data_IF_144234440434
#
_entry.id   IF_144234440434
#
_cell.length_a   1.000
_cell.length_b   1.000
_cell.length_c   1.000
_cell.angle_alpha   90.00
_cell.angle_beta   90.00
_cell.angle_gamma   90.00
#
_symmetry.space_group_name_H-M   'P 1'
#
loop_
_entity.id
_entity.type
_entity.pdbx_description
1 polymer ?
#
# COMPACT_ATOMS: atom_id res chain seq x y z
N UNK A 1 -1.63 -9.61 26.49
CA UNK A 1 -1.29 -10.35 25.16
C UNK A 1 -1.10 -9.54 23.97
N UNK A 2 -0.35 -9.36 22.76
CA UNK A 2 -0.09 -8.50 21.49
C UNK A 2 -1.00 -9.38 20.68
N UNK A 3 -1.98 -8.36 19.83
CA UNK A 3 -2.33 -8.57 18.36
C UNK A 3 -1.36 -9.43 17.82
N UNK A 4 -1.73 -10.66 16.91
CA UNK A 4 -0.59 -10.99 16.00
C UNK A 4 -0.84 -10.14 14.82
N UNK A 5 0.64 -10.31 13.92
CA UNK A 5 0.64 -9.42 12.98
C UNK A 5 -0.33 -9.93 11.90
N UNK A 6 -1.13 -9.00 10.92
CA UNK A 6 -1.25 -9.21 9.85
C UNK A 6 -0.76 -8.63 8.37
N UNK A 7 -1.59 -9.06 7.51
CA UNK A 7 -1.00 -8.24 5.85
C UNK A 7 -1.03 -6.88 5.98
N UNK A 8 -0.11 -6.39 5.17
CA UNK A 8 0.17 -4.79 5.31
C UNK A 8 -1.22 -4.43 4.59
N UNK A 9 -1.88 -4.83 3.68
CA UNK A 9 -2.73 -4.38 2.77
C UNK A 9 -3.92 -5.87 2.65
N UNK A 10 -4.68 -5.61 1.62
CA UNK A 10 -5.99 -6.65 1.26
C UNK A 10 -5.38 -7.42 0.67
N UNK A 11 -4.64 -7.60 -0.60
CA UNK A 11 -4.18 -7.99 -1.43
C UNK A 11 -2.75 -7.82 -2.34
N UNK A 12 -1.91 -8.78 -2.62
CA UNK A 12 -0.81 -8.49 -3.58
C UNK A 12 -1.49 -8.43 -4.86
N UNK A 13 -0.78 -7.31 -5.56
CA UNK A 13 -1.63 -7.36 -7.02
C UNK A 13 -0.51 -8.08 -7.87
N UNK A 14 1.03 -7.68 -7.57
CA UNK A 14 2.45 -8.30 -8.06
C UNK A 14 3.46 -7.97 -6.98
N UNK A 15 4.14 -9.17 -7.75
CA UNK A 15 5.67 -9.04 -6.32
C UNK A 15 7.12 -9.69 -7.71
N UNK A 16 8.25 -9.11 -7.60
CA UNK A 16 9.22 -9.44 -8.23
C UNK A 16 10.72 -8.89 -7.24
N UNK A 17 11.58 -8.86 -7.66
CA UNK A 17 12.78 -8.67 -6.70
C UNK A 17 13.12 -7.55 -6.60
N UNK A 18 12.29 -6.54 -6.91
CA UNK A 18 12.26 -5.13 -6.53
C UNK A 18 10.92 -4.44 -6.29
N UNK A 19 9.52 -4.82 -6.32
CA UNK A 19 8.66 -4.32 -5.64
C UNK A 19 7.71 -5.31 -5.11
N UNK A 20 6.79 -5.28 -4.35
CA UNK A 20 5.85 -5.74 -3.55
C UNK A 20 4.49 -5.31 -3.92
N UNK A 21 3.52 -5.42 -5.08
CA UNK A 21 2.10 -4.19 -4.84
C UNK A 21 1.27 -4.82 -4.32
N UNK A 22 0.69 -3.96 -3.14
CA UNK A 22 -0.55 -4.37 -2.58
C UNK A 22 -1.58 -3.39 -3.11
N UNK A 23 -2.74 -3.69 -3.51
CA UNK A 23 -4.57 -3.16 -2.78
C UNK A 23 -4.77 -3.06 -1.74
N UNK A 24 -5.37 -1.75 -0.89
CA UNK A 24 -5.96 -1.89 0.11
C UNK A 24 -6.96 -1.11 -0.14
N UNK A 25 -8.32 -1.83 0.50
CA UNK A 25 -9.53 -1.86 0.17
C UNK A 25 -10.30 -1.46 1.46
N UNK A 26 -10.84 -0.26 1.91
CA UNK A 26 -11.60 -0.40 3.44
C UNK A 26 -12.83 0.11 3.23
N UNK A 27 -13.80 -0.05 3.68
CA UNK A 27 -15.20 0.14 3.73
C UNK A 27 -15.57 1.05 4.28
N UNK A 28 -16.62 1.36 4.52
CA UNK A 28 -17.23 2.68 5.88
C UNK A 28 -16.78 2.19 7.20
N UNK A 29 -16.04 2.80 7.90
CA UNK A 29 -15.65 2.63 9.20
C UNK A 29 -14.36 0.95 9.42
N UNK A 30 -14.12 0.38 8.45
CA UNK A 30 -13.67 -0.87 8.32
C UNK A 30 -12.13 -0.12 8.76
N UNK A 31 -11.38 -1.16 9.52
CA UNK A 31 -9.79 -1.15 10.11
C UNK A 31 -9.08 -2.31 9.31
N UNK A 32 -7.46 -2.12 8.88
CA UNK A 32 -6.84 -3.23 8.40
C UNK A 32 -6.41 -4.07 9.73
N UNK A 33 -5.85 -5.24 9.91
CA UNK A 33 -5.47 -5.77 10.01
C UNK A 33 -4.16 -4.39 10.84
N UNK A 34 -3.45 -5.34 12.22
CA UNK A 34 -2.14 -4.26 12.74
C UNK A 34 -0.93 -5.09 11.52
N UNK A 35 -0.26 -4.23 11.30
CA UNK A 35 0.78 -5.00 10.73
C UNK A 35 2.12 -3.88 10.66
N UNK A 36 2.67 -4.55 10.32
CA UNK A 36 4.22 -4.15 10.46
C UNK A 36 4.52 -3.63 9.03
N UNK A 37 5.45 -2.29 8.63
CA UNK A 37 6.01 -2.50 7.38
C UNK A 37 7.84 -2.57 7.40
N UNK A 38 8.18 -3.79 6.82
CA UNK A 38 9.23 -3.41 7.16
C UNK A 38 10.52 -3.55 6.10
N UNK A 39 9.66 -2.61 4.82
CA UNK A 39 10.40 -2.45 3.86
C UNK A 39 9.67 -0.86 3.52
N UNK A 40 10.38 -0.13 3.17
CA UNK A 40 9.92 1.34 2.59
C UNK A 40 8.74 0.95 1.83
N UNK A 41 8.02 2.44 1.46
CA UNK A 41 6.79 1.91 0.57
C UNK A 41 6.23 3.55 0.03
N UNK A 42 6.10 3.53 -0.52
CA UNK A 42 5.10 4.42 -1.25
C UNK A 42 3.79 3.95 -1.64
N UNK A 43 2.52 4.86 -1.01
CA UNK A 43 1.35 4.56 -1.41
C UNK A 43 0.72 5.61 -2.16
N UNK A 44 -0.17 5.40 -3.15
CA UNK A 44 -1.02 6.35 -3.82
C UNK A 44 -2.41 6.32 -3.41
N UNK A 45 -3.22 6.57 -3.20
CA UNK A 45 -4.76 6.94 -2.90
C UNK A 45 -5.89 6.79 -4.24
N UNK A 46 -6.18 6.38 -4.27
CA UNK A 46 -7.00 5.98 -5.78
C UNK A 46 -8.43 6.42 -5.49
N UNK A 47 -9.19 6.13 -3.81
CA UNK A 47 -10.26 6.55 -4.01
C UNK A 47 -10.55 6.95 -2.39
N UNK A 48 -11.17 8.17 -1.74
CA UNK A 48 -11.14 8.20 -0.16
C UNK A 48 -10.95 9.72 0.06
N UNK A 49 -11.52 10.22 1.04
CA UNK A 49 -11.22 11.85 1.74
C UNK A 49 -10.34 11.69 2.96
N UNK A 50 -10.21 10.49 3.61
CA UNK A 50 -9.04 10.46 4.67
C UNK A 50 -8.89 8.89 5.15
N UNK A 51 -7.39 9.11 5.94
CA UNK A 51 -6.72 7.71 6.41
C UNK A 51 -6.82 8.12 7.46
N UNK A 52 -7.25 7.49 8.44
CA UNK A 52 -6.45 7.55 10.02
C UNK A 52 -5.58 6.26 10.48
N UNK A 53 -4.70 6.65 11.17
CA UNK A 53 -3.37 5.18 11.44
C UNK A 53 -2.96 5.43 13.03
N UNK A 54 -3.03 4.25 13.24
CA UNK A 54 -2.65 4.43 14.87
C UNK A 54 -1.69 3.46 15.22
N UNK A 55 -0.59 3.79 15.08
CA UNK A 55 1.09 4.02 15.17
C UNK A 55 1.28 3.47 15.91
N UNK A 56 1.90 2.18 16.75
CA UNK A 56 2.93 1.75 17.91
C UNK A 56 3.84 2.45 18.50
N UNK A 57 3.39 3.27 19.66
CA UNK A 57 4.77 3.95 19.98
C UNK A 57 4.02 5.18 19.71
N UNK A 58 3.40 5.68 18.93
CA UNK A 58 3.54 7.10 17.98
C UNK A 58 2.19 7.81 18.20
N UNK A 59 1.12 6.76 18.59
CA UNK A 59 -0.76 6.99 18.40
C UNK A 59 -1.49 7.28 17.66
N UNK A 60 -2.08 8.17 17.56
CA UNK A 60 -3.46 8.80 16.71
C UNK A 60 -3.00 9.21 15.39
N UNK A 61 -3.24 9.02 14.05
CA UNK A 61 -2.86 10.40 13.35
C UNK A 61 -4.23 10.65 12.37
N UNK A 62 -4.69 11.69 11.92
CA UNK A 62 -5.31 11.59 11.44
C UNK A 62 -5.05 11.97 9.62
N UNK A 63 -4.92 11.84 8.67
CA UNK A 63 -4.76 12.08 7.67
C UNK A 63 -5.54 12.19 6.25
N UNK A 64 -5.57 13.51 5.98
CA UNK A 64 -6.61 13.81 4.88
C UNK A 64 -6.10 13.51 3.54
N UNK A 65 -6.88 13.35 2.50
CA UNK A 65 -6.09 12.21 1.42
C UNK A 65 -7.33 12.78 0.25
N UNK A 66 -6.84 12.47 -0.72
CA UNK A 66 -7.79 12.92 -1.90
C UNK A 66 -7.06 11.56 -3.16
N UNK A 67 -8.18 11.09 -4.19
CA UNK A 67 -7.21 10.45 -5.63
C UNK A 67 -6.42 10.96 -5.93
N UNK A 68 -5.05 10.42 -6.15
CA UNK A 68 -3.91 10.45 -6.58
C UNK A 68 -3.05 11.43 -5.27
N UNK A 69 -2.92 11.52 -4.05
CA UNK A 69 -2.58 11.94 -3.30
C UNK A 69 -1.50 10.18 -3.17
N UNK A 70 0.04 11.02 -2.81
CA UNK A 70 1.02 9.75 -2.81
C UNK A 70 1.68 10.14 -1.61
N UNK A 71 2.02 9.06 -0.38
CA UNK A 71 3.11 8.98 0.28
C UNK A 71 4.50 8.06 0.02
N UNK A 72 5.19 8.39 1.18
CA UNK A 72 6.17 7.73 1.31
C UNK A 72 6.98 7.70 2.53
N UNK A 73 6.97 6.44 3.00
CA UNK A 73 7.06 6.11 4.62
C UNK A 73 8.08 5.08 4.41
N UNK A 74 9.53 5.38 5.59
CA UNK A 74 10.23 4.10 5.61
C UNK A 74 10.24 3.35 6.74
N UNK A 75 10.43 2.54 6.43
CA UNK A 75 10.31 0.70 7.34
C UNK A 75 10.10 0.94 8.76
N UNK A 76 10.20 0.33 9.74
CA UNK A 76 9.54 -0.07 11.05
C UNK A 76 8.54 0.07 12.03
N UNK A 77 7.54 0.77 11.26
CA UNK A 77 6.31 1.49 11.69
C UNK A 77 5.60 0.12 12.17
N UNK A 78 4.96 -0.27 13.08
CA UNK A 78 3.82 -1.15 12.94
C UNK A 78 2.66 -0.56 13.36
N UNK A 79 1.49 -0.55 12.65
CA UNK A 79 0.09 -0.15 12.45
C UNK A 79 -1.02 -0.73 12.23
N UNK A 80 -2.13 0.27 12.27
CA UNK A 80 -3.47 -0.15 11.63
C UNK A 80 -3.76 0.88 11.06
N UNK A 81 -4.48 0.79 10.20
CA UNK A 81 -4.88 2.12 9.15
C UNK A 81 -6.42 1.91 9.53
N UNK A 82 -7.28 2.64 9.47
CA UNK A 82 -9.00 2.94 9.54
C UNK A 82 -9.37 4.05 8.61
N UNK A 83 -10.47 3.36 8.25
CA UNK A 83 -11.10 4.70 7.13
C UNK A 83 -12.63 4.82 7.88
N UNK A 84 -12.55 6.11 8.41
CA UNK A 84 -13.11 6.61 9.18
C UNK A 84 -14.61 7.22 8.53
N UNK A 85 -14.16 7.72 7.36
CA UNK A 85 -15.49 8.06 6.56
C UNK A 85 -16.77 7.72 5.97
N UNK A 86 -17.76 7.56 5.62
CA UNK A 86 -19.38 7.14 5.19
C UNK A 86 -18.72 6.34 4.13
N UNK A 87 -17.19 6.55 3.06
CA UNK A 87 -17.43 6.44 1.88
C UNK A 87 -16.72 5.51 1.82
N UNK A 88 -16.26 4.63 0.27
CA UNK A 88 -14.88 3.31 0.47
C UNK A 88 -13.66 4.23 0.47
N UNK A 89 -12.53 3.41 0.80
CA UNK A 89 -11.52 3.85 0.52
C UNK A 89 -10.17 2.74 -0.30
N UNK A 90 -9.41 3.38 -1.06
CA UNK A 90 -8.96 2.18 -1.83
C UNK A 90 -7.44 3.03 -2.27
N UNK A 91 -6.44 2.21 -2.10
CA UNK A 91 -5.10 2.82 -2.32
C UNK A 91 -4.23 1.54 -2.55
N UNK A 92 -3.53 1.94 -3.78
CA UNK A 92 -1.95 0.96 -4.28
C UNK A 92 -1.14 1.61 -3.75
N UNK A 93 0.15 0.37 -3.26
CA UNK A 93 0.92 0.29 -1.77
C UNK A 93 1.74 -0.20 -2.23
N UNK A 94 3.14 0.58 -2.25
CA UNK A 94 4.32 -0.10 -3.33
C UNK A 94 5.32 -0.34 -2.13
N UNK A 95 5.62 -1.63 -2.32
CA UNK A 95 6.63 -1.87 -1.03
C UNK A 95 7.84 -2.37 -2.14
N UNK A 96 9.30 -1.36 -1.39
CA UNK A 96 10.30 -1.11 -2.14
C UNK A 96 11.35 -2.40 -1.80
N UNK A 97 11.54 -3.34 -2.78
CA UNK A 97 13.06 -4.49 -2.13
C UNK A 97 14.16 -4.00 -2.50
N UNK A 98 15.59 -4.13 -1.92
CA UNK A 98 16.47 -4.44 -2.39
C UNK A 98 16.92 -5.40 -3.26
N UNK A 99 16.64 -5.40 -5.10
CA UNK A 99 17.15 -6.63 -5.38
C UNK A 99 18.66 -6.56 -5.67
N UNK A 100 18.96 -8.12 -6.07
CA UNK A 100 20.26 -8.45 -5.95
C UNK A 100 20.93 -7.46 -6.85
N UNK A 101 22.30 -7.79 -6.32
CA UNK A 101 23.55 -6.62 -6.95
C UNK A 101 23.59 -7.45 -8.51
N UNK A 102 23.46 -6.36 -9.22
CA UNK A 102 23.85 -6.50 -10.50
C UNK A 102 22.41 -6.47 -11.17
N UNK A 103 21.21 -6.77 -10.83
CA UNK A 103 19.86 -7.38 -11.08
C UNK A 103 19.44 -6.16 -12.31
N UNK A 104 19.20 -6.68 -13.37
CA UNK A 104 18.39 -5.71 -14.71
C UNK A 104 16.98 -6.17 -14.61
N UNK A 105 16.47 -4.59 -14.61
CA UNK A 105 14.73 -4.76 -14.16
C UNK A 105 14.11 -4.85 -15.51
N UNK A 106 13.43 -5.32 -15.73
CA UNK A 106 12.66 -5.86 -16.87
C UNK A 106 11.19 -4.89 -16.42
N UNK A 107 10.84 -4.72 -17.94
CA UNK A 107 8.79 -4.18 -17.62
C UNK A 107 8.45 -5.29 -16.91
N UNK A 108 7.50 -4.93 -16.08
CA UNK A 108 6.70 -5.52 -15.92
C UNK A 108 5.70 -4.81 -15.32
N UNK A 109 3.91 -5.31 -15.95
CA UNK A 109 2.66 -4.76 -16.32
C UNK A 109 1.54 -5.87 -14.89
N UNK A 110 0.94 -5.10 -14.15
CA UNK A 110 -0.22 -5.77 -13.31
C UNK A 110 -1.62 -5.03 -13.32
N UNK A 111 -2.76 -5.90 -13.93
CA UNK A 111 -3.88 -5.68 -13.97
C UNK A 111 -4.15 -4.33 -15.13
N UNK A 112 -3.90 -4.76 -16.11
CA UNK A 112 -3.90 -4.27 -17.41
C UNK A 112 -5.12 -4.68 -18.16
N UNK A 113 -5.97 -4.41 -18.93
CA UNK A 113 -7.29 -4.84 -19.46
C UNK A 113 -6.65 -5.52 -20.28
N UNK A 114 -5.64 -6.29 -20.72
CA UNK A 114 -5.08 -6.70 -21.82
C UNK A 114 -3.59 -7.03 -22.14
N UNK A 115 -3.14 -7.67 -22.38
CA UNK A 115 -1.33 -7.33 -23.02
C UNK A 115 -1.26 -5.75 -23.56
N UNK A 116 -0.19 -5.26 -23.46
CA UNK A 116 0.43 -4.27 -23.78
C UNK A 116 0.64 -4.62 -25.54
N UNK A 117 0.77 -3.57 -26.28
CA UNK A 117 1.01 -4.22 -27.58
C UNK A 117 2.06 -3.26 -28.51
N UNK A 118 2.99 -3.84 -28.78
CA UNK A 118 4.30 -2.87 -29.72
C UNK A 118 3.23 -2.52 -31.25
N UNK A 119 2.96 -1.32 -31.04
CA UNK A 119 2.79 -0.38 -32.47
C UNK A 119 3.78 -0.48 -33.19
N UNK A 120 4.45 -0.78 -34.59
CA UNK A 120 5.56 -0.51 -35.21
C UNK A 120 5.06 0.83 -35.71
N UNK A 121 6.01 1.99 -35.42
CA UNK A 121 6.07 3.74 -35.43
C UNK A 121 6.33 3.94 -36.94
#
# INVERSE_FOLDING_TARGET
MSEPLGDVATRVLFENDHVKVWEMTLAPGEASALHRHDRPYVLCVIEGTRLDADIVGKGHIEIPVQPGSVLFAPPGETERATNPTDRPFREILIELKTPPSGAVPEVAVANLPGPPTLTPG
#
